data_IF_025038679451
#
_entry.id   IF_025038679451
#
_cell.length_a   1.000
_cell.length_b   1.000
_cell.length_c   1.000
_cell.angle_alpha   90.00
_cell.angle_beta   90.00
_cell.angle_gamma   90.00
#
_symmetry.space_group_name_H-M   'P 1'
#
loop_
_entity.id
_entity.type
_entity.pdbx_description
1 polymer ?
#
# COMPACT_ATOMS: atom_id res chain seq x y z
N UNK A 1 -15.57 39.14 32.37
CA UNK A 1 -13.98 39.35 32.08
C UNK A 1 -13.43 38.32 32.55
N UNK A 2 -13.47 36.88 31.52
CA UNK A 2 -12.75 36.62 30.45
C UNK A 2 -11.51 36.32 30.76
N UNK A 3 -10.68 35.18 31.13
CA UNK A 3 -9.57 34.93 30.61
C UNK A 3 -9.33 33.26 30.76
N UNK A 4 -9.79 32.45 29.62
CA UNK A 4 -9.46 31.27 28.84
C UNK A 4 -7.61 31.22 28.38
N UNK A 5 -7.48 30.51 29.19
CA UNK A 5 -6.02 29.54 28.78
C UNK A 5 -6.24 28.66 28.77
N UNK A 6 -6.17 28.18 27.55
CA UNK A 6 -6.37 27.17 26.38
C UNK A 6 -5.13 26.07 26.85
N UNK A 7 -5.42 24.59 27.43
CA UNK A 7 -4.60 23.71 27.58
C UNK A 7 -4.12 22.80 26.02
N UNK A 8 -3.52 23.05 25.41
CA UNK A 8 -3.24 22.27 24.73
C UNK A 8 -2.99 20.61 25.32
N UNK A 9 -3.93 19.85 24.32
CA UNK A 9 -3.99 18.47 24.39
C UNK A 9 -2.94 17.76 24.08
N UNK A 10 -1.99 17.03 24.47
CA UNK A 10 -1.10 16.02 23.80
C UNK A 10 -1.46 14.88 24.05
N UNK A 11 -1.12 14.02 22.26
CA UNK A 11 -1.53 13.56 21.70
C UNK A 11 -1.25 11.93 22.46
N UNK A 12 -2.50 10.85 22.36
CA UNK A 12 -2.01 9.63 22.72
C UNK A 12 -1.45 9.00 21.21
N UNK A 13 -0.47 8.32 21.13
CA UNK A 13 0.40 7.68 20.04
C UNK A 13 -0.62 6.53 19.58
N UNK A 14 -1.09 6.46 19.19
CA UNK A 14 -1.64 4.97 18.10
C UNK A 14 -0.59 4.70 17.34
N UNK A 15 0.23 3.69 17.16
CA UNK A 15 0.63 2.70 16.17
C UNK A 15 -0.04 2.55 15.40
N UNK A 16 -0.44 2.72 14.36
CA UNK A 16 -1.31 2.24 12.99
C UNK A 16 -0.59 1.58 12.34
N UNK A 17 -0.38 -0.04 12.57
CA UNK A 17 0.05 -1.17 11.76
C UNK A 17 -0.95 -0.73 10.90
N UNK A 18 -0.44 -0.21 9.62
CA UNK A 18 -1.09 0.06 8.19
C UNK A 18 -2.53 -0.45 8.54
N UNK A 19 -3.03 0.37 8.62
CA UNK A 19 -4.92 1.21 8.68
C UNK A 19 -6.22 0.29 9.53
N UNK A 20 -5.56 -1.58 9.44
CA UNK A 20 -6.74 -2.19 10.20
C UNK A 20 -6.35 -2.24 11.46
N UNK A 21 -7.37 -2.79 11.80
CA UNK A 21 -7.95 -2.67 13.52
C UNK A 21 -8.16 -4.53 14.01
N UNK A 22 -7.57 -4.87 15.31
CA UNK A 22 -7.55 -6.13 15.35
C UNK A 22 -8.98 -6.67 15.88
N UNK A 23 -9.16 -7.85 15.99
CA UNK A 23 -9.98 -8.43 16.41
C UNK A 23 -10.31 -9.08 17.86
N UNK A 24 -10.68 -7.75 19.05
CA UNK A 24 -11.28 -7.78 20.28
C UNK A 24 -11.50 -6.27 20.99
N UNK A 25 -12.38 -6.82 22.18
CA UNK A 25 -13.23 -5.78 22.97
C UNK A 25 -11.97 -5.10 23.77
N UNK A 26 -12.56 -3.44 23.87
CA UNK A 26 -11.74 -2.71 24.52
C UNK A 26 -11.48 -2.42 26.01
N UNK A 27 -11.39 -2.36 27.02
CA UNK A 27 -11.03 -1.33 27.81
C UNK A 27 -10.30 -0.11 28.60
N UNK A 28 -11.31 0.73 28.58
CA UNK A 28 -10.15 2.35 28.80
C UNK A 28 -9.85 1.60 30.39
N UNK A 29 -8.13 2.78 30.33
CA UNK A 29 -7.88 3.32 31.74
C UNK A 29 -6.88 4.10 31.52
N UNK A 30 -7.27 5.18 31.90
CA UNK A 30 -6.66 6.36 33.04
C UNK A 30 -4.47 6.50 32.97
N UNK A 31 -4.28 7.09 33.19
CA UNK A 31 -2.87 7.41 32.95
C UNK A 31 -1.99 8.03 34.25
N UNK A 32 -1.11 7.57 34.95
CA UNK A 32 -0.26 8.01 35.71
C UNK A 32 1.28 7.94 35.16
N UNK A 33 1.95 9.22 36.05
CA UNK A 33 3.12 9.81 35.88
C UNK A 33 4.73 8.63 35.88
N UNK A 34 5.79 8.95 35.47
CA UNK A 34 7.41 10.12 35.99
C UNK A 34 8.44 9.43 35.46
N UNK A 35 8.90 10.50 34.91
CA UNK A 35 10.34 10.89 34.96
C UNK A 35 11.62 9.99 33.93
N UNK A 36 12.43 10.99 33.44
CA UNK A 36 13.36 10.18 33.25
C UNK A 36 15.33 11.08 33.77
N UNK A 37 16.35 10.01 33.84
CA UNK A 37 17.15 11.13 33.77
C UNK A 37 18.16 11.06 32.49
N UNK A 38 19.20 11.72 32.26
CA UNK A 38 20.13 12.23 31.05
C UNK A 38 21.54 11.50 31.23
N UNK A 39 21.57 11.10 29.95
CA UNK A 39 23.54 11.12 29.90
C UNK A 39 24.58 10.88 30.38
N UNK A 40 25.26 9.52 29.96
CA UNK A 40 26.68 9.91 29.88
C UNK A 40 27.57 9.25 28.40
N UNK A 41 28.44 10.43 27.98
CA UNK A 41 29.55 10.02 26.29
C UNK A 41 30.82 9.14 27.40
N UNK A 42 31.05 8.33 26.15
CA UNK A 42 31.95 8.17 25.99
C UNK A 42 32.77 7.57 24.64
N UNK A 43 34.07 7.99 24.41
CA UNK A 43 35.13 8.53 22.91
C UNK A 43 35.83 6.90 22.87
N UNK A 44 35.64 6.73 21.22
CA UNK A 44 36.66 6.93 20.20
C UNK A 44 37.53 5.20 20.69
N UNK A 45 37.33 4.12 19.19
CA UNK A 45 38.62 3.95 18.57
C UNK A 45 38.01 3.92 17.31
N UNK A 46 38.91 4.04 16.69
CA UNK A 46 39.64 3.23 14.97
C UNK A 46 40.02 2.05 15.38
N UNK A 47 40.27 0.89 14.09
CA UNK A 47 41.15 0.99 13.05
C UNK A 47 40.32 0.50 11.58
N UNK A 48 41.62 0.49 10.59
CA UNK A 48 41.96 0.51 9.40
C UNK A 48 40.95 -0.98 8.42
N UNK A 49 40.76 -0.41 7.28
CA UNK A 49 41.13 -0.83 6.18
C UNK A 49 42.13 -2.42 5.92
N UNK A 50 41.85 -3.68 4.99
CA UNK A 50 41.38 -3.75 3.82
C UNK A 50 41.39 -5.54 3.89
N UNK A 51 40.29 -6.14 3.33
CA UNK A 51 40.66 -7.57 1.95
C UNK A 51 39.53 -7.57 1.44
N UNK A 52 39.13 -7.22 0.21
CA UNK A 52 38.24 -8.30 -0.79
C UNK A 52 38.62 -9.33 -1.00
N UNK A 53 37.24 -10.04 -1.51
CA UNK A 53 37.60 -10.82 -2.15
C UNK A 53 36.15 -11.40 -2.92
N UNK A 54 36.52 -11.76 -4.06
CA UNK A 54 35.62 -11.85 -5.09
C UNK A 54 34.27 -11.86 -5.45
N UNK A 55 33.15 -10.90 -5.81
CA UNK A 55 31.68 -10.89 -6.25
C UNK A 55 31.86 -11.25 -7.34
N UNK A 56 31.34 -12.94 -7.09
CA UNK A 56 30.48 -13.92 -8.04
C UNK A 56 29.08 -13.04 -8.18
N UNK A 57 28.79 -11.89 -8.86
CA UNK A 57 27.79 -11.46 -9.30
C UNK A 57 26.80 -12.38 -9.89
N UNK A 58 26.31 -13.54 -9.30
CA UNK A 58 24.90 -13.78 -10.03
C UNK A 58 23.44 -12.94 -10.45
N UNK A 59 23.50 -12.30 -11.56
CA UNK A 59 21.98 -11.12 -11.92
C UNK A 59 21.24 -11.84 -11.07
N UNK A 60 20.06 -11.60 -10.51
CA UNK A 60 18.78 -11.64 -9.98
C UNK A 60 17.75 -10.94 -10.80
N UNK A 61 16.65 -12.20 -11.32
CA UNK A 61 15.64 -12.04 -12.38
C UNK A 61 15.77 -11.92 -13.53
N UNK A 62 16.36 -12.62 -14.42
CA UNK A 62 15.35 -12.56 -15.87
C UNK A 62 14.42 -11.97 -16.03
N UNK A 63 13.91 -10.95 -16.71
CA UNK A 63 12.51 -10.80 -16.56
C UNK A 63 11.90 -11.46 -17.43
N UNK A 64 10.59 -12.20 -17.24
CA UNK A 64 10.07 -13.48 -18.34
C UNK A 64 9.81 -12.39 -19.80
N UNK A 65 9.91 -13.06 -20.95
CA UNK A 65 10.22 -12.82 -21.88
C UNK A 65 8.96 -11.69 -22.43
N UNK A 66 9.16 -11.26 -23.16
CA UNK A 66 7.33 -9.79 -23.44
C UNK A 66 7.63 -10.80 -24.89
N UNK A 67 6.72 -12.08 -24.41
CA UNK A 67 6.05 -12.88 -25.32
C UNK A 67 4.81 -11.73 -25.88
N UNK A 68 4.82 -11.19 -26.95
CA UNK A 68 3.65 -10.06 -27.60
C UNK A 68 2.34 -11.13 -27.09
N UNK A 69 1.69 -10.32 -26.15
CA UNK A 69 0.29 -11.02 -26.20
C UNK A 69 0.11 -10.56 -28.06
N UNK A 70 -0.43 -11.47 -28.44
CA UNK A 70 -0.93 -10.88 -30.30
C UNK A 70 -2.39 -10.06 -30.28
N UNK A 71 -3.18 -10.21 -29.43
CA UNK A 71 -3.93 -9.37 -29.73
C UNK A 71 -4.75 -8.79 -27.49
N UNK A 72 -4.96 -7.55 -27.24
CA UNK A 72 -5.32 -7.11 -25.76
C UNK A 72 -4.95 -5.88 -25.34
N UNK A 73 -4.71 -5.55 -23.78
CA UNK A 73 -4.44 -4.42 -23.92
C UNK A 73 -3.04 -4.88 -22.50
N UNK A 74 -2.15 -3.58 -22.49
CA UNK A 74 -1.16 -3.57 -21.79
C UNK A 74 -1.64 -2.52 -20.18
N UNK A 75 -1.94 -2.64 -19.04
CA UNK A 75 -2.19 -2.24 -18.19
C UNK A 75 -1.42 -1.84 -16.86
N UNK A 76 -0.77 -0.54 -16.80
CA UNK A 76 -0.10 -0.36 -15.45
C UNK A 76 -1.10 -0.13 -14.00
N UNK A 77 -1.12 -1.07 -13.41
CA UNK A 77 -1.88 -0.80 -12.23
C UNK A 77 -0.80 -0.51 -10.81
N UNK A 78 -0.96 0.77 -10.10
CA UNK A 78 -0.65 0.99 -9.08
C UNK A 78 -1.51 1.46 -8.04
N UNK A 79 -1.18 1.74 -7.19
CA UNK A 79 -2.16 1.61 -5.62
C UNK A 79 -0.99 2.75 -4.72
N UNK A 80 -1.79 3.15 -3.32
CA UNK A 80 -1.57 3.33 -2.05
C UNK A 80 0.01 4.33 -2.42
N UNK A 81 -0.26 5.54 -3.19
CA UNK A 81 1.00 6.47 -3.47
C UNK A 81 0.68 7.34 -2.31
N UNK A 82 -0.12 7.60 -1.77
CA UNK A 82 -0.55 8.17 -0.36
C UNK A 82 0.53 9.75 -0.78
N UNK A 83 0.34 10.68 -1.68
CA UNK A 83 0.63 11.40 -1.86
C UNK A 83 0.65 12.91 -0.73
N UNK A 84 1.73 13.36 -0.64
CA UNK A 84 1.53 14.38 0.55
C UNK A 84 1.79 15.80 -0.44
N UNK A 85 1.56 17.00 -0.66
CA UNK A 85 2.16 18.28 -1.03
C UNK A 85 3.26 19.00 -0.60
N UNK A 86 4.01 19.03 -1.02
CA UNK A 86 5.30 19.58 -0.26
C UNK A 86 5.34 20.63 0.36
N UNK A 87 4.44 21.93 0.46
CA UNK A 87 4.11 23.06 1.41
C UNK A 87 3.60 22.08 2.25
N UNK A 88 3.11 21.14 2.76
CA UNK A 88 2.23 20.82 4.35
C UNK A 88 3.46 19.76 5.17
N UNK A 89 4.58 20.04 4.66
CA UNK A 89 5.99 19.37 5.47
C UNK A 89 6.61 20.59 5.99
N UNK A 90 7.31 21.08 6.93
CA UNK A 90 8.18 21.33 7.32
C UNK A 90 9.97 20.89 7.53
N UNK A 91 9.92 19.43 6.85
CA UNK A 91 10.46 18.24 6.98
C UNK A 91 11.31 17.94 8.68
N UNK A 92 10.53 18.92 10.12
CA UNK A 92 10.87 18.91 11.07
C UNK A 92 10.81 17.60 11.91
N UNK A 93 10.64 17.17 12.99
CA UNK A 93 10.73 16.33 14.04
C UNK A 93 9.44 16.13 13.91
N UNK A 94 8.21 16.23 13.71
CA UNK A 94 6.98 15.99 13.61
C UNK A 94 6.99 15.16 12.04
N UNK A 95 7.16 15.67 11.21
CA UNK A 95 7.26 14.52 10.02
C UNK A 95 8.29 13.56 9.96
N UNK A 96 9.27 13.49 10.63
CA UNK A 96 10.12 12.75 10.60
C UNK A 96 9.81 11.38 11.50
N UNK A 97 9.32 11.94 12.58
CA UNK A 97 8.31 11.19 13.31
C UNK A 97 7.45 9.86 13.23
N UNK A 98 6.37 10.40 12.03
CA UNK A 98 5.66 9.71 11.61
C UNK A 98 6.21 9.43 10.40
N UNK A 99 7.20 9.51 10.02
CA UNK A 99 7.77 8.63 8.57
C UNK A 99 8.48 6.74 9.73
N UNK A 100 9.33 7.31 10.99
CA UNK A 100 9.85 6.49 11.55
C UNK A 100 8.85 5.56 12.23
N UNK A 101 7.88 5.97 12.60
CA UNK A 101 6.70 5.45 13.20
C UNK A 101 5.72 4.68 12.74
N UNK A 102 5.78 5.14 11.70
CA UNK A 102 4.37 4.70 10.61
C UNK A 102 4.63 3.30 10.02
N UNK A 103 3.80 3.20 8.98
CA UNK A 103 3.57 1.83 7.99
C UNK A 103 4.24 1.53 7.14
N UNK A 104 5.57 2.17 7.04
CA UNK A 104 6.68 2.10 6.25
C UNK A 104 6.64 3.11 4.55
N UNK A 105 5.57 3.92 4.49
CA UNK A 105 5.98 4.93 3.29
C UNK A 105 7.04 5.35 3.89
N UNK A 106 7.65 6.27 2.41
CA UNK A 106 8.80 6.50 2.22
C UNK A 106 8.80 8.44 1.73
N UNK A 107 8.03 8.68 2.71
CA UNK A 107 6.97 10.13 2.53
C UNK A 107 7.95 10.99 2.08
N UNK A 108 9.93 10.64 2.70
CA UNK A 108 10.86 12.09 2.72
C UNK A 108 11.27 12.08 1.43
N UNK A 109 10.60 11.00 0.36
CA UNK A 109 10.87 10.90 -1.19
C UNK A 109 9.65 11.32 -1.92
N UNK A 110 8.30 10.94 -1.55
CA UNK A 110 6.95 11.06 -2.26
C UNK A 110 6.98 11.24 -3.70
N UNK A 111 7.52 13.09 -3.50
CA UNK A 111 7.37 13.81 -4.62
C UNK A 111 8.54 12.84 -6.24
N UNK A 112 9.84 12.95 -5.27
CA UNK A 112 10.59 11.67 -6.35
C UNK A 112 10.24 10.39 -7.01
N UNK A 113 9.44 9.87 -5.94
CA UNK A 113 8.72 8.55 -5.82
C UNK A 113 7.76 8.71 -7.09
N UNK A 114 6.32 9.78 -6.68
CA UNK A 114 5.79 10.08 -7.93
C UNK A 114 6.17 10.46 -9.16
N UNK A 115 7.25 11.04 -9.30
CA UNK A 115 7.47 11.86 -10.61
C UNK A 115 8.87 10.68 -11.24
N UNK A 116 8.98 10.29 -10.44
CA UNK A 116 9.85 8.75 -11.07
C UNK A 116 8.80 7.99 -11.88
N UNK A 117 7.33 7.45 -11.09
CA UNK A 117 6.32 6.67 -11.79
C UNK A 117 5.99 7.15 -13.32
N UNK A 118 5.56 8.70 -13.12
CA UNK A 118 5.14 9.80 -13.75
C UNK A 118 6.10 9.29 -15.09
N UNK A 119 7.50 9.26 -15.08
CA UNK A 119 8.39 9.13 -16.30
C UNK A 119 8.79 7.81 -16.96
N UNK A 120 8.46 6.84 -15.79
CA UNK A 120 8.29 5.12 -15.87
C UNK A 120 7.01 4.67 -16.58
N UNK A 121 6.04 5.47 -16.35
CA UNK A 121 4.89 5.09 -17.00
C UNK A 121 4.68 5.59 -18.41
N UNK A 122 5.46 6.83 -19.12
CA UNK A 122 5.64 7.21 -20.05
C UNK A 122 7.22 6.57 -21.02
N UNK A 123 7.65 5.54 -20.30
CA UNK A 123 8.89 5.03 -20.80
C UNK A 123 7.97 3.95 -20.93
N UNK A 124 7.20 2.87 -20.90
CA UNK A 124 6.31 1.93 -20.67
C UNK A 124 5.63 1.87 -21.67
N UNK A 125 4.37 2.98 -21.84
CA UNK A 125 3.67 3.06 -22.90
C UNK A 125 2.65 2.19 -22.65
N UNK A 126 1.56 1.96 -21.51
CA UNK A 126 1.08 1.02 -21.62
C UNK A 126 -0.28 2.07 -22.13
N UNK A 127 -1.40 0.95 -22.55
CA UNK A 127 -2.81 1.46 -22.86
C UNK A 127 -3.25 2.31 -22.39
N UNK A 128 -3.01 1.80 -20.82
CA UNK A 128 -3.79 2.58 -19.89
C UNK A 128 -3.64 2.49 -18.30
N UNK A 129 -3.58 3.50 -17.45
CA UNK A 129 -3.13 3.92 -16.10
C UNK A 129 -3.97 3.26 -14.80
N UNK A 130 -4.25 2.31 -14.51
CA UNK A 130 -5.32 2.38 -13.30
C UNK A 130 -4.74 2.82 -11.83
N UNK A 131 -5.26 3.65 -10.93
CA UNK A 131 -4.88 3.64 -9.70
C UNK A 131 -5.94 3.28 -8.66
N UNK A 132 -5.80 2.36 -8.30
CA UNK A 132 -7.16 1.35 -7.02
C UNK A 132 -6.86 2.29 -5.76
N UNK A 133 -7.01 3.56 -5.51
CA UNK A 133 -7.38 4.61 -3.87
C UNK A 133 -5.55 4.83 -3.30
N UNK A 134 -6.12 5.31 -2.39
CA UNK A 134 -5.38 6.13 -1.85
C UNK A 134 -4.37 6.57 -2.10
N UNK A 135 -4.74 7.68 -3.20
CA UNK A 135 -3.69 8.65 -4.06
C UNK A 135 -3.13 9.84 -3.70
N UNK A 136 -3.90 10.12 -1.62
CA UNK A 136 -3.28 11.37 -1.06
C UNK A 136 -2.72 10.50 0.00
N UNK A 137 -2.05 11.33 1.04
CA UNK A 137 -1.67 11.04 2.64
C UNK A 137 -2.55 10.59 3.61
N UNK A 138 -3.30 11.72 3.67
CA UNK A 138 -4.41 11.63 4.91
C UNK A 138 -5.44 12.43 4.07
N UNK A 139 -5.87 13.04 3.21
CA UNK A 139 -7.38 13.69 2.06
C UNK A 139 -6.84 14.58 1.90
N UNK A 140 -5.53 15.34 2.19
CA UNK A 140 -5.29 16.95 2.03
C UNK A 140 -5.78 17.37 0.09
N UNK A 141 -6.47 18.49 0.17
CA UNK A 141 -7.29 18.86 -0.94
C UNK A 141 -6.23 19.36 -1.60
N UNK A 142 -5.16 19.94 -0.94
CA UNK A 142 -4.02 20.54 -1.79
C UNK A 142 -2.66 19.28 -2.59
N UNK A 143 -2.86 18.14 -1.37
CA UNK A 143 -1.98 17.26 -1.70
C UNK A 143 -3.32 16.46 -3.21
N UNK A 144 -4.57 16.47 -3.00
CA UNK A 144 -5.11 15.98 -4.78
C UNK A 144 -4.80 16.71 -5.50
N UNK A 145 -4.91 18.00 -5.47
CA UNK A 145 -4.39 19.23 -6.87
C UNK A 145 -3.12 18.95 -7.15
N UNK A 146 -2.39 18.92 -6.63
CA UNK A 146 -0.77 18.55 -6.59
C UNK A 146 -0.72 17.64 -7.29
N UNK A 147 -1.31 16.31 -6.71
CA UNK A 147 -1.34 15.12 -7.42
C UNK A 147 -1.94 14.78 -8.92
N UNK A 148 -3.16 15.65 -8.96
CA UNK A 148 -4.02 15.39 -10.19
C UNK A 148 -3.10 16.29 -11.43
N UNK A 149 -2.63 17.36 -11.19
CA UNK A 149 -0.98 17.54 -12.01
C UNK A 149 -0.26 16.68 -12.51
N UNK A 150 0.34 16.10 -11.42
CA UNK A 150 1.05 15.13 -11.71
C UNK A 150 0.43 13.54 -12.90
N UNK A 151 -0.26 13.63 -12.89
CA UNK A 151 -1.72 12.80 -13.76
C UNK A 151 -1.83 13.26 -15.21
N UNK A 152 -1.87 14.72 -15.07
CA UNK A 152 -2.39 15.33 -16.61
C UNK A 152 -1.10 15.67 -17.61
N UNK A 153 0.04 14.55 -16.80
CA UNK A 153 1.71 14.36 -17.99
C UNK A 153 1.53 13.59 -18.02
N UNK A 154 0.78 12.59 -17.06
CA UNK A 154 0.79 11.02 -18.24
C UNK A 154 -0.43 11.55 -19.19
N UNK A 155 -1.57 11.76 -19.01
CA UNK A 155 -2.24 12.29 -20.57
C UNK A 155 -2.02 13.06 -21.69
N UNK A 156 -0.81 13.95 -20.84
CA UNK A 156 -0.84 14.71 -22.01
C UNK A 156 0.79 14.07 -22.89
N UNK A 157 1.02 12.63 -22.38
CA UNK A 157 1.62 11.89 -23.11
C UNK A 157 0.98 10.60 -23.79
N UNK A 158 -0.48 10.69 -24.42
CA UNK A 158 -1.48 10.32 -24.44
C UNK A 158 -1.76 8.41 -23.98
N UNK A 159 -2.00 8.45 -22.75
CA UNK A 159 -1.34 7.38 -21.59
C UNK A 159 -3.13 7.67 -21.02
N UNK A 160 -3.99 7.52 -21.52
CA UNK A 160 -5.38 7.45 -20.55
C UNK A 160 -4.87 6.76 -18.66
N UNK A 161 -5.64 7.78 -17.73
CA UNK A 161 -5.46 7.34 -16.20
C UNK A 161 -6.78 7.58 -15.82
N UNK A 162 -7.69 6.25 -14.82
CA UNK A 162 -8.85 6.12 -14.27
C UNK A 162 -7.95 6.04 -12.85
N UNK A 163 -8.80 6.52 -12.24
CA UNK A 163 -8.78 6.48 -10.91
C UNK A 163 -10.10 6.12 -9.43
N UNK A 164 -10.06 5.54 -8.94
CA UNK A 164 -10.72 5.33 -7.62
C UNK A 164 -10.15 6.10 -6.48
N UNK A 165 -10.90 6.56 -5.00
CA UNK A 165 -10.45 6.68 -3.56
C UNK A 165 -10.14 5.41 -3.19
N UNK A 166 -9.25 5.93 -2.33
CA UNK A 166 -8.99 4.75 -1.05
C UNK A 166 -9.57 5.49 0.23
N UNK A 167 -9.48 4.82 1.14
CA UNK A 167 -9.93 5.39 2.63
C UNK A 167 -9.14 6.43 3.14
N UNK A 168 -8.29 6.93 2.74
CA UNK A 168 -7.37 7.76 3.05
C UNK A 168 -8.23 9.35 2.43
N UNK A 169 -8.59 8.95 1.37
CA UNK A 169 -8.92 10.21 0.19
C UNK A 169 -9.86 11.36 0.52
N UNK A 170 -10.89 10.46 1.57
CA UNK A 170 -12.39 11.54 1.00
C UNK A 170 -12.60 11.86 2.66
N UNK A 171 -13.23 13.11 2.94
CA UNK A 171 -13.83 13.57 4.36
C UNK A 171 -12.64 13.20 5.02
N UNK A 172 -11.27 13.07 5.22
CA UNK A 172 -10.54 11.97 6.39
C UNK A 172 -10.36 13.14 7.35
N UNK A 173 -10.70 13.33 8.42
CA UNK A 173 -10.62 14.10 9.08
C UNK A 173 -8.84 14.23 9.91
N UNK A 174 -7.97 13.22 9.43
CA UNK A 174 -6.76 13.34 9.88
C UNK A 174 -5.71 14.36 9.20
N UNK A 175 -6.45 14.83 7.41
CA UNK A 175 -5.45 15.62 6.73
C UNK A 175 -4.92 16.71 7.80
N UNK A 176 -3.07 16.74 7.28
CA UNK A 176 -2.35 17.61 8.01
C UNK A 176 -1.38 18.33 7.41
N UNK A 177 -1.31 19.30 8.12
CA UNK A 177 0.46 19.62 8.16
C UNK A 177 0.99 20.19 8.92
N UNK A 178 2.67 19.58 8.92
CA UNK A 178 3.44 19.26 9.77
C UNK A 178 4.37 20.65 10.37
N UNK A 179 4.73 20.29 11.23
CA UNK A 179 4.66 22.39 11.40
C UNK A 179 5.76 22.05 12.98
N UNK A 180 7.48 21.97 12.62
CA UNK A 180 8.30 21.80 13.67
C UNK A 180 7.95 20.68 14.43
N UNK A 181 7.51 20.22 15.85
CA UNK A 181 7.42 19.17 16.31
C UNK A 181 5.80 18.31 16.40
N UNK A 182 4.83 18.67 15.41
CA UNK A 182 3.51 18.64 15.54
C UNK A 182 2.61 18.97 14.48
N UNK A 183 1.79 18.36 14.38
CA UNK A 183 0.75 19.06 13.23
C UNK A 183 -0.54 19.65 13.23
N UNK A 184 -0.77 20.20 12.26
CA UNK A 184 -2.23 21.11 12.57
C UNK A 184 -3.02 20.59 11.31
N UNK A 185 -4.51 20.49 11.69
CA UNK A 185 -5.32 19.53 10.73
C UNK A 185 -5.39 20.69 9.25
N UNK A 186 -5.22 19.99 8.19
CA UNK A 186 -5.34 21.11 6.86
C UNK A 186 -6.79 20.48 6.12
N UNK A 187 -7.52 21.57 5.10
CA UNK A 187 -8.25 20.89 4.17
C UNK A 187 -8.21 19.43 3.79
N UNK A 188 -9.63 19.01 3.35
CA UNK A 188 -9.70 17.84 3.16
C UNK A 188 -10.53 18.07 2.31
N UNK A 189 -11.11 17.34 1.23
CA UNK A 189 -12.36 17.06 0.04
C UNK A 189 -13.13 16.23 0.51
N UNK A 190 -14.54 17.05 0.25
CA UNK A 190 -16.08 16.20 0.11
C UNK A 190 -15.38 15.07 -1.34
N UNK A 191 -16.87 14.03 -1.57
CA UNK A 191 -16.67 12.86 -2.37
C UNK A 191 -16.82 13.82 -4.03
N UNK A 192 -17.92 15.25 -4.00
CA UNK A 192 -17.95 16.02 -5.01
C UNK A 192 -16.48 16.91 -5.37
N UNK A 193 -15.75 17.22 -4.23
CA UNK A 193 -14.45 17.61 -4.67
C UNK A 193 -13.51 16.73 -5.19
N UNK A 194 -13.75 15.66 -4.96
CA UNK A 194 -12.64 14.60 -5.47
C UNK A 194 -13.05 13.98 -7.12
N UNK A 195 -14.37 13.70 -7.34
CA UNK A 195 -14.87 14.12 -8.44
C UNK A 195 -14.43 15.13 -9.46
N UNK A 196 -14.56 16.52 -8.93
CA UNK A 196 -14.26 17.58 -9.79
C UNK A 196 -12.74 17.38 -9.78
N UNK A 197 -12.04 17.18 -8.94
CA UNK A 197 -10.23 17.29 -8.97
C UNK A 197 -9.84 16.36 -10.43
N UNK A 198 -10.45 15.38 -9.85
CA UNK A 198 -10.13 13.89 -10.87
C UNK A 198 -11.23 13.22 -11.84
N UNK A 199 -11.74 14.40 -12.61
CA UNK A 199 -12.72 14.56 -13.46
C UNK A 199 -12.81 14.00 -14.83
N UNK A 200 -11.30 13.91 -15.24
CA UNK A 200 -10.80 13.85 -16.54
C UNK A 200 -9.94 12.23 -16.49
N UNK A 201 -9.74 11.99 -15.14
CA UNK A 201 -9.04 10.69 -15.13
C UNK A 201 -9.93 9.41 -14.82
N UNK A 202 -11.20 9.31 -15.70
CA UNK A 202 -12.40 8.56 -16.14
C UNK A 202 -13.47 8.85 -15.66
N UNK A 203 -13.52 9.80 -14.85
CA UNK A 203 -15.79 9.88 -14.48
C UNK A 203 -15.81 10.57 -15.44
N UNK A 204 -15.54 11.77 -16.61
CA UNK A 204 -16.14 12.39 -17.51
C UNK A 204 -16.16 11.64 -18.80
N UNK A 205 -15.38 10.40 -18.98
CA UNK A 205 -15.05 9.44 -19.74
C UNK A 205 -15.81 8.08 -19.87
N UNK A 206 -16.61 8.18 -18.38
CA UNK A 206 -17.24 6.43 -18.31
C UNK A 206 -18.26 6.30 -19.20
N UNK A 207 -18.35 4.68 -19.38
CA UNK A 207 -19.68 4.90 -19.83
C UNK A 207 -21.28 4.69 -19.07
N UNK A 208 -20.77 4.23 -17.65
CA UNK A 208 -22.23 4.16 -16.90
C UNK A 208 -21.79 5.08 -15.76
N UNK A 209 -21.66 5.61 -14.66
CA UNK A 209 -21.77 5.92 -13.38
C UNK A 209 -22.93 5.56 -12.70
N UNK A 210 -22.39 4.86 -11.39
CA UNK A 210 -23.09 4.50 -10.19
C UNK A 210 -23.75 5.97 -9.93
N UNK A 211 -25.32 6.17 -9.43
CA UNK A 211 -25.51 6.89 -8.56
C UNK A 211 -25.50 7.27 -7.38
N UNK A 212 -24.80 6.14 -6.64
CA UNK A 212 -24.93 5.72 -5.18
C UNK A 212 -23.43 6.05 -4.46
N UNK A 213 -22.85 6.00 -5.42
CA UNK A 213 -21.48 6.33 -5.14
C UNK A 213 -20.17 6.51 -6.22
N UNK A 214 -18.58 6.75 -5.96
CA UNK A 214 -17.93 7.38 -7.04
C UNK A 214 -17.47 6.06 -7.99
N UNK A 215 -18.53 4.77 -7.89
CA UNK A 215 -17.92 3.66 -8.87
C UNK A 215 -18.43 4.26 -10.39
N UNK A 216 -17.90 3.72 -11.44
CA UNK A 216 -18.20 3.98 -13.12
C UNK A 216 -17.36 3.19 -13.65
N UNK A 217 -18.02 2.90 -15.26
CA UNK A 217 -17.66 1.78 -15.85
C UNK A 217 -16.71 2.30 -16.57
N UNK A 218 -15.72 2.13 -17.44
CA UNK A 218 -14.66 2.76 -18.14
C UNK A 218 -14.21 1.78 -19.19
N UNK A 219 -14.31 2.56 -20.79
CA UNK A 219 -14.12 1.08 -22.03
C UNK A 219 -12.47 1.46 -22.29
N UNK A 220 -12.18 0.05 -21.56
CA UNK A 220 -10.67 -0.01 -22.10
C UNK A 220 -10.53 -0.38 -23.59
N UNK A 221 -11.01 -0.88 -24.28
CA UNK A 221 -10.84 -1.12 -25.81
C UNK A 221 -12.40 -1.83 -26.09
N UNK A 222 -12.27 -1.83 -27.34
CA UNK A 222 -13.52 -2.85 -27.65
C UNK A 222 -13.59 -4.46 -27.48
N UNK A 223 -13.22 -4.89 -26.42
CA UNK A 223 -13.24 -6.07 -25.79
C UNK A 223 -13.19 -5.94 -24.58
N UNK A 224 -12.92 -5.31 -23.23
CA UNK A 224 -12.58 -5.03 -21.98
C UNK A 224 -12.99 -3.93 -21.37
N UNK A 225 -13.96 -3.70 -20.57
CA UNK A 225 -14.26 -2.66 -19.81
C UNK A 225 -13.67 -3.16 -18.50
N UNK A 226 -13.39 -2.17 -17.98
CA UNK A 226 -12.77 -1.79 -16.35
C UNK A 226 -14.12 -1.65 -15.62
N UNK A 227 -14.28 -2.30 -14.42
CA UNK A 227 -15.59 -1.57 -13.70
C UNK A 227 -15.09 -1.02 -11.85
N UNK A 228 -14.71 0.08 -12.18
CA UNK A 228 -14.31 0.69 -11.20
C UNK A 228 -14.81 1.11 -10.06
N UNK A 229 -14.59 0.29 -8.70
CA UNK A 229 -15.38 0.04 -7.58
C UNK A 229 -15.34 1.50 -6.38
N UNK A 230 -16.03 2.41 -6.03
CA UNK A 230 -15.75 2.76 -4.94
C UNK A 230 -16.55 2.43 -3.25
N UNK A 231 -15.16 1.34 -3.18
CA UNK A 231 -15.86 0.68 -2.31
C UNK A 231 -15.31 0.98 -0.45
N UNK A 232 -15.16 3.05 -0.32
CA UNK A 232 -14.82 3.56 0.76
C UNK A 232 -16.22 4.19 1.14
N UNK A 233 -15.34 3.96 3.00
CA UNK A 233 -16.81 4.39 3.45
C UNK A 233 -16.25 5.78 4.49
N UNK A 234 -16.89 7.08 3.87
CA UNK A 234 -16.77 8.28 4.07
C UNK A 234 -17.92 9.13 4.42
N UNK A 235 -18.78 8.12 4.66
CA UNK A 235 -20.45 9.27 5.08
C UNK A 235 -21.21 8.54 6.50
N UNK A 236 -21.61 8.99 7.35
CA UNK A 236 -21.05 10.19 7.43
C UNK A 236 -20.20 10.69 7.80
N UNK A 237 -18.52 10.05 8.29
CA UNK A 237 -17.83 10.06 8.50
C UNK A 237 -16.97 9.16 7.81
N UNK A 238 -15.54 9.03 7.11
CA UNK A 238 -14.37 8.84 6.94
C UNK A 238 -14.16 7.56 8.26
N UNK A 239 -13.96 6.26 7.35
CA UNK A 239 -13.56 5.06 8.37
C UNK A 239 -12.70 4.39 7.43
N UNK A 240 -11.77 3.00 8.15
CA UNK A 240 -10.58 2.40 7.44
C UNK A 240 -11.51 1.65 7.01
N UNK A 241 -12.61 0.80 7.16
CA UNK A 241 -13.54 -0.08 6.76
C UNK A 241 -14.06 -0.28 5.13
N UNK A 242 -13.56 -0.96 4.05
CA UNK A 242 -14.40 -1.03 3.13
C UNK A 242 -15.63 -1.39 2.75
N UNK A 243 -16.97 -0.85 2.41
CA UNK A 243 -18.13 -1.47 1.46
C UNK A 243 -18.31 -1.78 0.04
N UNK A 244 -19.40 -2.09 -0.18
CA UNK A 244 -20.09 -1.97 -1.12
C UNK A 244 -21.94 -1.59 -0.69
N UNK A 245 -22.05 -0.38 -1.50
CA UNK A 245 -23.75 0.01 -0.94
C UNK A 245 -24.33 -0.91 -1.77
N UNK A 246 -25.86 -0.76 -1.08
CA UNK A 246 -26.83 -2.31 -1.64
C UNK A 246 -26.98 -1.72 -3.23
N UNK A 247 -27.13 -0.22 -3.29
CA UNK A 247 -27.80 0.45 -4.51
C UNK A 247 -27.03 -0.02 -5.51
N UNK A 248 -25.38 0.06 -5.28
CA UNK A 248 -24.46 -0.06 -6.24
C UNK A 248 -24.13 -1.46 -6.49
N UNK A 249 -24.93 -2.75 -5.22
CA UNK A 249 -24.51 -3.71 -6.21
C UNK A 249 -25.52 -4.40 -7.36
N UNK A 250 -26.95 -3.82 -7.19
CA UNK A 250 -28.31 -4.07 -8.31
C UNK A 250 -27.45 -2.87 -9.59
N UNK A 251 -26.71 -1.91 -9.53
CA UNK A 251 -26.07 -1.27 -10.78
C UNK A 251 -24.99 -2.14 -11.23
N UNK A 252 -24.10 -2.98 -10.67
CA UNK A 252 -23.18 -3.80 -11.03
C UNK A 252 -23.34 -5.24 -11.66
N UNK A 253 -24.56 -5.17 -10.96
CA UNK A 253 -25.37 -6.70 -11.74
C UNK A 253 -26.34 -6.02 -13.32
N UNK A 254 -26.12 -4.74 -13.18
CA UNK A 254 -26.81 -4.16 -15.08
C UNK A 254 -25.94 -3.90 -15.23
N UNK A 255 -25.08 -3.28 -15.17
CA UNK A 255 -23.32 -3.31 -15.91
C UNK A 255 -22.81 -4.54 -16.24
N UNK A 256 -22.92 -6.00 -15.79
CA UNK A 256 -22.28 -7.25 -15.91
C UNK A 256 -23.37 -7.15 -17.01
N UNK A 257 -25.09 -7.24 -17.28
CA UNK A 257 -25.46 -7.72 -18.03
C UNK A 257 -25.11 -7.19 -19.23
N UNK A 258 -24.96 -6.06 -19.23
CA UNK A 258 -24.28 -5.26 -20.66
C UNK A 258 -23.52 -5.38 -21.12
N UNK A 259 -22.33 -5.67 -20.27
CA UNK A 259 -21.08 -6.07 -20.53
C UNK A 259 -21.31 -7.45 -21.34
N UNK A 260 -22.22 -8.64 -20.96
CA UNK A 260 -22.27 -9.67 -21.37
C UNK A 260 -23.31 -9.59 -22.91
N UNK A 261 -23.59 -8.86 -23.00
CA UNK A 261 -24.72 -8.64 -24.03
C UNK A 261 -23.99 -7.89 -25.03
N UNK A 262 -22.62 -7.45 -24.93
CA UNK A 262 -21.64 -6.70 -25.70
C UNK A 262 -20.94 -7.62 -25.86
N UNK A 263 -20.55 -9.27 -25.06
CA UNK A 263 -19.46 -9.62 -25.38
C UNK A 263 -18.23 -9.17 -25.05
N UNK A 264 -18.46 -8.33 -24.00
CA UNK A 264 -17.30 -8.00 -23.26
C UNK A 264 -17.02 -8.61 -21.98
N UNK A 265 -15.30 -8.48 -21.61
CA UNK A 265 -14.65 -8.80 -20.44
C UNK A 265 -14.75 -7.68 -19.59
N UNK A 266 -14.79 -7.93 -18.24
CA UNK A 266 -14.82 -7.23 -17.28
C UNK A 266 -13.96 -6.95 -16.30
N UNK A 267 -12.94 -6.29 -15.94
CA UNK A 267 -11.88 -6.12 -14.71
C UNK A 267 -12.47 -5.26 -13.91
N UNK A 268 -12.87 -6.03 -12.43
CA UNK A 268 -13.39 -5.11 -11.42
C UNK A 268 -11.90 -4.61 -10.52
N UNK A 269 -11.87 -3.61 -10.40
CA UNK A 269 -10.68 -2.77 -9.50
C UNK A 269 -11.71 -2.23 -8.79
N UNK A 270 -11.04 -2.80 -7.09
CA UNK A 270 -11.79 -1.55 -5.79
C UNK A 270 -10.07 -1.34 -5.07
N UNK A 271 -10.80 -0.52 -4.06
CA UNK A 271 -9.33 -0.19 -3.55
C UNK A 271 -8.77 -1.02 -2.02
N UNK A 272 -10.38 -1.59 -1.43
CA UNK A 272 -9.96 -3.00 -0.49
C UNK A 272 -10.38 -3.93 -1.07
N UNK A 273 -9.68 -5.27 0.01
CA UNK A 273 -10.03 -6.35 -0.61
C UNK A 273 -11.03 -7.43 -0.78
N UNK A 274 -11.31 -7.86 -2.18
CA UNK A 274 -11.82 -9.01 -2.12
C UNK A 274 -11.87 -10.47 -1.40
N UNK A 275 -11.22 -10.73 -1.31
CA UNK A 275 -10.63 -12.40 -0.19
C UNK A 275 -10.16 -11.85 0.96
N UNK A 276 -10.30 -12.44 1.57
CA UNK A 276 -9.29 -12.51 3.28
C UNK A 276 -7.83 -12.94 2.78
N UNK A 277 -7.12 -11.79 2.00
CA UNK A 277 -5.72 -11.57 2.27
C UNK A 277 -4.91 -11.59 3.28
N UNK A 278 -5.45 -11.83 4.32
CA UNK A 278 -4.41 -12.76 5.44
C UNK A 278 -5.62 -12.76 6.89
N UNK A 279 -4.64 -13.67 7.46
CA UNK A 279 -5.64 -14.24 8.50
C UNK A 279 -5.84 -14.03 9.79
N UNK A 280 -4.80 -12.81 9.78
CA UNK A 280 -4.52 -11.89 11.23
C UNK A 280 -5.02 -10.64 10.70
N UNK A 281 -5.33 -10.19 9.85
CA UNK A 281 -5.86 -8.26 9.40
C UNK A 281 -6.42 -8.69 8.56
N UNK A 282 -7.61 -9.17 8.89
CA UNK A 282 -9.40 -9.14 8.49
C UNK A 282 -10.05 -8.16 8.45
N UNK A 283 -9.74 -7.84 9.55
CA UNK A 283 -10.49 -6.40 10.00
C UNK A 283 -10.46 -5.12 9.47
N UNK A 284 -11.35 -4.25 8.73
CA UNK A 284 -11.22 -3.18 7.90
C UNK A 284 -10.21 -3.31 6.57
N UNK A 285 -9.93 -4.34 6.33
CA UNK A 285 -9.09 -4.73 5.06
C UNK A 285 -9.65 -4.95 4.12
N UNK A 286 -10.66 -6.18 4.54
CA UNK A 286 -11.14 -7.02 3.15
C UNK A 286 -13.19 -6.03 3.12
N UNK A 287 -13.33 -5.75 2.00
CA UNK A 287 -14.91 -5.25 2.31
C UNK A 287 -15.83 -5.97 2.95
N UNK A 288 -16.50 -5.41 3.21
CA UNK A 288 -18.07 -5.79 4.28
C UNK A 288 -19.11 -6.38 3.22
N UNK A 289 -19.17 -7.68 3.83
CA UNK A 289 -19.81 -8.41 2.90
C UNK A 289 -19.57 -9.30 1.70
N UNK A 290 -18.22 -8.98 1.36
CA UNK A 290 -17.89 -9.60 0.05
C UNK A 290 -17.90 -10.52 -0.70
N UNK A 291 -18.41 -11.86 0.24
CA UNK A 291 -18.96 -13.30 -0.11
C UNK A 291 -19.65 -12.49 -1.10
N UNK A 292 -20.78 -11.79 -1.39
CA UNK A 292 -21.80 -11.22 -2.28
C UNK A 292 -21.84 -10.99 -3.50
N UNK A 293 -19.92 -9.88 -3.59
CA UNK A 293 -19.36 -9.27 -4.67
C UNK A 293 -18.81 -10.70 -5.14
N UNK A 294 -18.31 -11.82 -4.42
CA UNK A 294 -17.15 -12.71 -4.69
C UNK A 294 -18.58 -13.43 -6.06
N UNK A 295 -19.62 -13.86 -5.31
CA UNK A 295 -20.25 -14.63 -5.58
C UNK A 295 -20.99 -13.79 -7.34
N UNK A 296 -21.48 -12.92 -7.40
CA UNK A 296 -21.48 -12.08 -7.86
C UNK A 296 -21.11 -12.06 -9.31
N UNK A 297 -19.73 -11.72 -9.48
CA UNK A 297 -18.69 -11.72 -10.08
C UNK A 297 -18.24 -13.09 -10.46
N UNK A 298 -18.09 -14.46 -10.07
CA UNK A 298 -18.07 -15.71 -10.16
C UNK A 298 -19.18 -16.15 -10.80
N UNK A 299 -20.66 -15.65 -10.64
CA UNK A 299 -21.60 -15.90 -11.79
C UNK A 299 -21.31 -15.55 -13.25
N UNK A 300 -20.56 -14.49 -13.47
CA UNK A 300 -20.30 -13.70 -14.42
C UNK A 300 -19.13 -14.47 -15.29
N UNK A 301 -18.53 -15.21 -14.52
CA UNK A 301 -16.89 -15.99 -14.79
C UNK A 301 -15.91 -14.79 -15.25
N UNK A 302 -16.09 -14.06 -13.90
CA UNK A 302 -15.01 -12.57 -14.12
C UNK A 302 -13.77 -13.65 -13.43
N UNK A 303 -12.50 -13.33 -14.57
CA UNK A 303 -11.78 -14.43 -13.54
C UNK A 303 -10.60 -13.37 -12.93
N UNK A 304 -10.67 -11.95 -12.97
CA UNK A 304 -9.39 -11.71 -11.95
C UNK A 304 -10.28 -10.35 -11.36
N UNK A 305 -9.99 -9.67 -10.15
CA UNK A 305 -10.06 -8.78 -9.26
C UNK A 305 -8.79 -7.93 -8.81
N UNK A 306 -8.48 -6.59 -9.15
CA UNK A 306 -7.30 -5.48 -8.60
C UNK A 306 -7.68 -4.88 -7.56
N UNK A 307 -6.68 -4.75 -6.44
CA UNK A 307 -7.03 -4.11 -5.70
C UNK A 307 -5.66 -3.91 -4.72
N UNK A 308 -5.50 -3.04 -3.46
CA UNK A 308 -4.18 -2.59 -2.85
C UNK A 308 -4.76 -2.52 -1.50
N UNK A 309 -4.65 -1.60 -0.65
CA UNK A 309 -5.11 -1.30 0.80
C UNK A 309 -4.11 -1.74 1.47
N UNK A 310 -3.48 -2.89 1.23
CA UNK A 310 -2.39 -4.09 2.46
C UNK A 310 -1.54 -3.51 2.24
N UNK A 311 -0.74 -2.66 0.84
CA UNK A 311 0.63 -2.34 1.22
C UNK A 311 1.41 -3.08 0.83
N UNK A 312 0.96 -4.69 0.77
CA UNK A 312 2.02 -5.83 0.44
C UNK A 312 1.43 -6.63 -1.07
N UNK A 313 2.92 -6.69 -1.61
CA UNK A 313 2.06 -7.76 -2.48
C UNK A 313 1.53 -9.40 -2.95
N UNK A 314 0.13 -9.31 -2.84
CA UNK A 314 0.13 -10.98 -2.82
C UNK A 314 -1.02 -10.98 -3.86
N UNK A 315 -0.94 -12.33 -4.27
CA UNK A 315 -2.95 -13.03 -4.97
C UNK A 315 -3.15 -13.91 -4.21
N UNK A 316 -4.55 -14.03 -3.99
CA UNK A 316 -5.20 -15.33 -3.85
C UNK A 316 -6.29 -15.93 -5.11
N UNK A 317 -6.78 -16.85 -4.66
CA UNK A 317 -8.18 -17.59 -5.82
C UNK A 317 -8.49 -17.62 -4.50
N UNK A 318 -9.94 -17.42 -5.19
CA UNK A 318 -11.27 -17.92 -3.95
C UNK A 318 -11.49 -19.43 -4.03
N UNK A 319 -11.10 -20.14 -4.90
CA UNK A 319 -10.77 -21.63 -5.05
C UNK A 319 -9.57 -22.49 -5.56
N UNK A 320 -9.48 -23.18 -5.05
CA UNK A 320 -7.93 -24.19 -5.48
C UNK A 320 -7.60 -24.05 -6.76
N UNK A 321 -8.60 -24.39 -7.70
CA UNK A 321 -8.91 -25.37 -9.18
C UNK A 321 -9.62 -23.91 -10.47
N UNK A 322 -10.85 -22.94 -9.13
CA UNK A 322 -11.73 -22.50 -10.22
C UNK A 322 -11.76 -20.84 -9.25
N UNK A 323 -12.54 -20.15 -10.00
CA UNK A 323 -13.25 -19.07 -9.16
C UNK A 323 -12.53 -17.71 -9.70
N UNK A 324 -12.54 -16.59 -8.98
CA UNK A 324 -12.00 -15.37 -9.21
C UNK A 324 -10.40 -15.45 -8.58
N UNK A 325 -9.55 -14.79 -9.06
CA UNK A 325 -7.88 -14.25 -8.54
C UNK A 325 -8.09 -12.59 -8.25
N UNK A 326 -7.65 -12.67 -7.08
CA UNK A 326 -7.49 -11.39 -6.79
C UNK A 326 -6.19 -10.70 -6.68
N UNK A 327 -5.66 -9.76 -7.01
CA UNK A 327 -4.23 -9.35 -6.77
C UNK A 327 -4.23 -7.70 -6.34
N UNK A 328 -3.48 -8.02 -5.26
CA UNK A 328 -3.41 -7.21 -4.27
C UNK A 328 -1.71 -6.42 -4.35
N UNK A 329 -1.46 -5.27 -5.22
CA UNK A 329 -0.45 -4.93 -5.78
C UNK A 329 0.00 -3.97 -4.54
N UNK A 330 1.18 -4.11 -3.90
CA UNK A 330 2.07 -3.75 -3.01
C UNK A 330 1.74 -1.62 -3.68
N UNK A 331 2.09 -1.25 -2.08
CA UNK A 331 1.99 0.47 -2.01
C UNK A 331 2.92 0.99 -3.38
N UNK A 332 2.88 1.76 -4.03
CA UNK A 332 3.94 2.44 -4.71
C UNK A 332 4.84 3.45 -3.46
N UNK A 333 4.49 3.62 -2.72
CA UNK A 333 5.33 4.45 -1.86
C UNK A 333 5.83 3.56 -0.81
N UNK A 334 5.57 2.59 -0.51
CA UNK A 334 6.68 1.20 0.45
C UNK A 334 7.47 0.48 -0.08
N UNK A 335 8.29 0.12 0.21
CA UNK A 335 9.82 -0.44 -0.62
C UNK A 335 9.37 -1.92 -1.16
N UNK A 336 9.22 -2.22 -2.06
CA UNK A 336 10.27 -1.93 -3.10
C UNK A 336 10.23 -0.65 -4.38
N UNK A 337 8.58 -0.48 -3.69
CA UNK A 337 8.21 0.96 -4.57
C UNK A 337 7.68 0.63 -5.67
N UNK A 338 7.21 -1.16 -6.17
CA UNK A 338 6.97 -1.91 -7.21
C UNK A 338 5.47 -1.30 -7.47
N UNK A 339 5.24 -1.51 -8.82
CA UNK A 339 3.81 -1.19 -9.66
C UNK A 339 3.30 -2.53 -10.47
N UNK A 340 1.95 -3.13 -10.53
CA UNK A 340 2.06 -3.99 -11.56
C UNK A 340 2.04 -3.91 -13.24
N UNK A 341 2.30 -4.86 -13.89
CA UNK A 341 2.14 -4.80 -15.34
C UNK A 341 1.08 -5.77 -15.77
N UNK A 342 0.26 -5.38 -15.93
CA UNK A 342 -1.19 -6.45 -16.26
C UNK A 342 -1.24 -6.66 -17.89
N UNK A 343 -0.56 -7.95 -18.58
CA UNK A 343 -1.66 -7.94 -19.78
C UNK A 343 -2.97 -8.77 -20.14
N UNK A 344 -4.02 -7.87 -20.36
CA UNK A 344 -4.86 -8.54 -20.35
C UNK A 344 -5.47 -9.18 -21.74
N UNK A 345 -5.92 -10.42 -22.09
CA UNK A 345 -6.38 -10.27 -23.50
C UNK A 345 -7.57 -10.21 -23.57
N UNK A 346 -8.14 -10.23 -25.02
CA UNK A 346 -9.25 -10.16 -25.46
C UNK A 346 -10.29 -11.50 -24.78
N UNK A 347 -9.94 -12.68 -24.74
CA UNK A 347 -10.39 -13.83 -24.32
C UNK A 347 -10.32 -13.96 -23.10
N UNK A 348 -9.93 -12.84 -22.46
CA UNK A 348 -9.97 -12.86 -20.55
C UNK A 348 -8.91 -13.41 -19.91
N UNK A 349 -7.85 -14.12 -20.55
CA UNK A 349 -6.29 -14.54 -19.60
C UNK A 349 -5.58 -13.48 -19.58
N UNK A 350 -4.79 -13.87 -18.51
CA UNK A 350 -4.18 -12.34 -18.35
C UNK A 350 -2.70 -12.68 -17.66
N UNK A 351 -1.86 -11.92 -17.79
CA UNK A 351 -0.62 -12.08 -17.11
C UNK A 351 -0.36 -10.72 -16.47
N UNK A 352 0.15 -10.94 -15.08
CA UNK A 352 0.51 -10.27 -14.09
C UNK A 352 1.73 -10.20 -13.71
N UNK A 353 2.99 -9.00 -13.91
CA UNK A 353 4.15 -9.25 -12.95
C UNK A 353 4.16 -7.86 -12.71
N UNK A 354 4.83 -7.54 -11.03
CA UNK A 354 5.36 -6.49 -10.39
C UNK A 354 6.90 -6.02 -11.70
N UNK A 355 7.08 -4.65 -10.98
CA UNK A 355 8.24 -3.68 -11.28
C UNK A 355 8.52 -3.19 -10.16
N UNK A 356 9.81 -3.06 -9.96
CA UNK A 356 10.14 -1.92 -9.12
C UNK A 356 10.28 -0.68 -10.01
N UNK A 357 9.79 0.47 -9.09
CA UNK A 357 10.81 1.93 -10.04
C UNK A 357 12.31 1.73 -9.49
N UNK A 358 12.82 1.95 -10.84
CA UNK A 358 14.33 2.58 -10.62
C UNK A 358 14.61 4.01 -10.57
N UNK A 359 14.73 4.07 -9.52
CA UNK A 359 14.74 5.40 -8.52
C UNK A 359 16.18 6.00 -8.62
N UNK A 360 17.17 4.72 -8.71
CA UNK A 360 18.70 5.14 -9.17
C UNK A 360 19.21 5.33 -10.83
N UNK A 361 17.66 5.48 -11.78
CA UNK A 361 17.89 5.36 -12.58
C UNK A 361 17.31 6.87 -13.31
N UNK A 362 16.15 7.41 -12.44
CA UNK A 362 15.56 8.40 -12.28
C UNK A 362 16.24 9.38 -11.87
N UNK A 363 17.21 9.33 -10.54
CA UNK A 363 17.77 9.50 -10.04
C UNK A 363 19.25 11.10 -10.84
N UNK A 364 19.87 10.10 -11.11
CA UNK A 364 20.89 9.69 -12.14
C UNK A 364 20.37 10.87 -13.84
N UNK A 365 19.17 10.46 -14.22
CA UNK A 365 18.07 11.11 -15.03
C UNK A 365 18.13 12.67 -15.02
N UNK A 366 17.51 13.17 -13.87
CA UNK A 366 17.55 14.37 -13.39
C UNK A 366 18.35 15.11 -12.64
N UNK A 367 19.72 14.65 -12.36
CA UNK A 367 21.04 14.99 -12.10
C UNK A 367 20.74 15.37 -10.14
N UNK A 368 20.29 14.57 -9.99
CA UNK A 368 20.40 14.26 -8.23
C UNK A 368 21.46 14.09 -7.69
N UNK A 369 21.82 14.81 -6.82
CA UNK A 369 22.99 14.35 -5.42
C UNK A 369 22.97 13.86 -4.53
N UNK A 370 21.62 13.40 -4.16
CA UNK A 370 20.81 12.73 -3.28
C UNK A 370 22.47 11.17 -3.31
N UNK A 371 21.94 10.64 -2.17
CA UNK A 371 23.36 9.82 -2.01
C UNK A 371 21.99 8.30 -2.02
N UNK A 372 20.66 8.70 -1.10
CA UNK A 372 19.55 7.59 -0.91
C UNK A 372 19.24 7.64 -2.14
N UNK A 373 18.62 8.51 -2.87
CA UNK A 373 18.23 8.29 -4.18
C UNK A 373 19.39 7.63 -5.25
N UNK A 374 20.41 7.50 -4.82
CA UNK A 374 21.41 7.10 -5.96
C UNK A 374 21.71 5.65 -5.56
N UNK A 375 21.23 4.81 -4.44
CA UNK A 375 20.96 3.94 -3.95
C UNK A 375 20.03 3.67 -3.48
N UNK A 376 19.06 3.62 -4.03
CA UNK A 376 17.49 3.85 -3.40
C UNK A 376 17.03 2.41 -3.28
N UNK A 377 17.83 1.07 -4.08
CA UNK A 377 17.28 0.03 -3.07
C UNK A 377 17.63 -0.55 -2.08
N UNK A 378 19.19 -0.42 -1.85
CA UNK A 378 19.59 -0.23 -0.58
C UNK A 378 19.03 0.41 0.68
N UNK A 379 18.62 1.74 0.42
CA UNK A 379 18.20 2.83 1.22
C UNK A 379 16.92 2.25 1.61
N UNK A 380 15.96 1.68 0.61
CA UNK A 380 14.36 1.59 1.11
C UNK A 380 14.70 0.23 1.59
N UNK A 381 15.28 -0.81 1.52
CA UNK A 381 14.98 -2.11 2.36
C UNK A 381 15.85 -1.24 3.55
N UNK A 382 16.87 -0.70 3.76
CA UNK A 382 17.04 -0.35 5.18
C UNK A 382 16.01 0.35 6.03
N UNK A 383 15.49 1.50 4.91
CA UNK A 383 14.56 1.98 5.82
C UNK A 383 13.24 1.43 6.48
N UNK A 384 13.00 0.55 5.52
CA UNK A 384 11.67 -0.16 5.98
C UNK A 384 11.89 -1.36 7.11
N UNK A 385 13.50 -2.12 6.90
CA UNK A 385 13.57 -2.79 7.73
C UNK A 385 13.99 -1.87 9.55
N UNK A 386 14.30 -0.96 9.64
CA UNK A 386 14.31 0.23 10.57
C UNK A 386 12.68 0.63 10.98
N UNK A 387 11.61 0.36 10.29
CA UNK A 387 10.11 0.81 10.44
C UNK A 387 9.94 -0.53 11.15
N UNK A 388 10.14 -1.59 10.67
CA UNK A 388 9.51 -2.69 11.16
C UNK A 388 10.69 -3.08 12.64
N UNK A 389 11.79 -2.88 13.10
CA UNK A 389 12.20 -3.01 13.92
C UNK A 389 11.71 -2.04 15.35
N UNK A 390 11.61 -0.86 14.86
CA UNK A 390 10.81 0.24 15.92
C UNK A 390 9.34 -0.70 16.19
N UNK A 391 8.74 -0.93 15.30
CA UNK A 391 7.26 -1.59 15.80
C UNK A 391 7.46 -2.85 17.16
N UNK A 392 8.21 -3.39 16.82
CA UNK A 392 8.52 -4.48 17.04
C UNK A 392 9.25 -3.97 18.61
N UNK A 393 9.88 -3.42 18.79
CA UNK A 393 10.62 -2.56 20.27
C UNK A 393 9.52 -1.74 20.60
N UNK A 394 8.40 -0.96 20.01
CA UNK A 394 7.18 -0.20 20.67
C UNK A 394 6.44 -1.17 21.63
N UNK A 395 5.80 -2.54 20.96
CA UNK A 395 5.59 -3.53 21.21
C UNK A 395 6.02 -4.48 22.41
N UNK A 396 7.15 -4.37 22.44
CA UNK A 396 8.17 -4.60 23.40
C UNK A 396 8.15 -3.97 24.81
N UNK A 397 7.51 -2.99 24.44
CA UNK A 397 7.06 -1.97 25.91
C UNK A 397 5.74 -1.74 25.99
N UNK A 398 4.67 -2.47 25.20
CA UNK A 398 3.72 -2.52 25.51
C UNK A 398 3.31 -3.56 26.39
N UNK A 399 3.55 -4.73 25.91
CA UNK A 399 3.56 -6.01 26.30
C UNK A 399 3.80 -6.25 27.57
N UNK A 400 3.58 -6.04 28.78
CA UNK A 400 4.25 -7.11 30.14
C UNK A 400 4.27 -8.23 30.00
N UNK A 401 4.46 -8.99 29.28
CA UNK A 401 4.14 -10.75 28.90
C UNK A 401 5.97 -10.51 27.94
N UNK A 402 6.25 -9.57 27.54
CA UNK A 402 7.70 -9.53 26.93
C UNK A 402 8.94 -9.05 27.70
N UNK A 403 8.40 -8.58 28.86
CA UNK A 403 9.24 -7.73 29.68
C UNK A 403 10.13 -9.00 30.80
N UNK A 404 10.10 -10.28 30.77
CA UNK A 404 11.25 -11.01 31.18
C UNK A 404 12.64 -11.19 30.22
N UNK A 405 12.12 -10.57 28.51
CA UNK A 405 13.17 -10.64 27.70
C UNK A 405 14.77 -9.73 27.84
N UNK A 406 15.55 -10.50 27.38
CA UNK A 406 17.03 -9.77 28.02
C UNK A 406 16.77 -8.90 26.25
N UNK A 407 17.36 -7.57 26.76
CA UNK A 407 17.76 -6.54 25.23
C UNK A 407 18.66 -7.55 24.53
N UNK A 408 19.26 -8.50 24.16
CA UNK A 408 19.51 -9.27 23.07
C UNK A 408 18.52 -10.09 22.38
N UNK A 409 17.61 -10.53 23.07
CA UNK A 409 16.21 -11.36 22.84
C UNK A 409 15.67 -10.55 22.14
N UNK A 410 15.20 -9.26 22.64
CA UNK A 410 14.79 -8.35 21.99
C UNK A 410 15.16 -8.00 20.27
N UNK A 411 16.10 -7.70 20.76
CA UNK A 411 17.41 -7.37 19.32
C UNK A 411 16.87 -8.77 18.14
N UNK A 412 16.67 -9.62 18.55
CA UNK A 412 16.86 -10.81 17.41
C UNK A 412 15.84 -10.94 16.97
N UNK A 413 14.64 -10.67 17.87
CA UNK A 413 13.25 -10.93 17.23
C UNK A 413 12.86 -9.74 16.52
N UNK A 414 13.39 -8.84 16.64
CA UNK A 414 12.78 -7.55 16.21
C UNK A 414 13.53 -7.73 14.77
N UNK A 415 14.94 -7.76 14.52
CA UNK A 415 15.33 -8.15 13.63
C UNK A 415 14.72 -9.45 12.77
N UNK A 416 14.62 -10.72 12.93
CA UNK A 416 14.12 -11.34 12.15
C UNK A 416 12.62 -10.68 11.77
N UNK A 417 11.41 -10.49 12.70
CA UNK A 417 10.21 -9.62 12.46
C UNK A 417 10.71 -8.77 11.32
N UNK A 418 11.57 -7.98 11.29
CA UNK A 418 11.93 -6.60 10.32
C UNK A 418 12.23 -6.79 8.79
N UNK A 419 12.91 -8.56 9.35
CA UNK A 419 13.05 -8.86 7.46
C UNK A 419 12.12 -9.78 7.02
N UNK A 420 11.18 -10.59 7.70
CA UNK A 420 10.33 -11.12 7.35
C UNK A 420 8.96 -10.40 6.45
N UNK A 421 8.69 -9.18 7.55
CA UNK A 421 8.07 -8.26 6.77
C UNK A 421 8.19 -7.24 5.84
N UNK A 422 9.61 -6.76 5.63
CA UNK A 422 10.13 -6.31 4.84
C UNK A 422 10.02 -7.44 3.46
N UNK A 423 10.25 -8.51 3.30
CA UNK A 423 9.91 -9.78 2.16
C UNK A 423 8.56 -10.00 1.95
N UNK A 424 7.65 -9.33 3.24
CA UNK A 424 5.89 -9.99 2.58
C UNK A 424 5.59 -8.47 1.90
N UNK A 425 6.01 -7.14 2.26
CA UNK A 425 5.56 -6.07 1.41
C UNK A 425 6.09 -6.19 0.22
N UNK A 426 7.47 -7.04 -0.67
CA UNK A 426 8.14 -7.60 -1.47
C UNK A 426 7.14 -8.41 -2.71
N UNK A 427 6.62 -9.24 -1.49
CA UNK A 427 5.74 -10.68 -2.23
C UNK A 427 7.02 -11.81 -2.23
N UNK A 428 8.26 -12.17 -1.44
CA UNK A 428 9.28 -12.32 -1.40
C UNK A 428 9.31 -13.07 -0.35
N UNK A 429 8.73 -13.68 0.42
CA UNK A 429 8.95 -14.06 1.96
C UNK A 429 9.82 -15.56 1.67
N UNK A 430 9.03 -16.68 0.79
CA UNK A 430 9.72 -18.01 -0.03
C UNK A 430 10.88 -17.18 -0.17
N UNK A 431 11.90 -16.37 -0.45
CA UNK A 431 12.93 -16.60 -0.48
C UNK A 431 14.47 -16.51 1.00
N UNK A 432 13.68 -15.92 1.97
CA UNK A 432 13.98 -16.27 2.82
C UNK A 432 13.52 -16.75 3.82
N UNK A 433 12.40 -17.17 4.25
CA UNK A 433 11.72 -18.34 4.88
C UNK A 433 12.12 -19.30 5.76
N UNK A 434 12.84 -20.08 5.19
CA UNK A 434 13.63 -21.32 5.79
C UNK A 434 14.69 -20.72 6.76
N UNK A 435 15.30 -19.76 5.61
CA UNK A 435 16.70 -18.85 6.72
C UNK A 435 15.81 -18.46 7.95
N UNK A 436 15.25 -17.68 7.57
CA UNK A 436 14.03 -16.58 9.15
C UNK A 436 13.95 -17.21 10.30
N UNK A 437 13.18 -18.70 10.29
CA UNK A 437 12.60 -19.98 10.90
C UNK A 437 13.41 -20.07 11.56
N UNK A 438 14.69 -20.37 11.16
CA UNK A 438 16.47 -20.98 11.64
C UNK A 438 16.77 -19.96 12.58
N UNK A 439 16.73 -18.95 12.41
CA UNK A 439 17.30 -17.84 13.66
C UNK A 439 16.59 -17.83 14.72
N UNK A 440 17.39 -17.72 16.08
CA UNK A 440 17.13 -17.39 17.50
C UNK A 440 15.66 -16.72 17.66
N UNK A 441 15.80 -15.63 16.83
CA UNK A 441 14.94 -14.64 16.75
C UNK A 441 13.22 -15.12 16.45
N UNK A 442 13.58 -15.82 15.64
CA UNK A 442 12.04 -16.30 15.23
C UNK A 442 11.40 -17.40 16.16
N UNK A 443 12.76 -18.41 17.00
CA UNK A 443 11.94 -19.27 18.01
C UNK A 443 11.70 -18.18 18.82
N UNK A 444 12.12 -17.52 19.26
CA UNK A 444 11.72 -16.77 20.58
C UNK A 444 10.24 -16.10 20.44
N UNK A 445 9.92 -15.78 19.22
CA UNK A 445 8.98 -15.54 18.79
C UNK A 445 7.56 -16.52 19.03
N UNK A 446 7.55 -17.30 18.69
CA UNK A 446 7.53 -18.97 18.92
C UNK A 446 7.02 -19.25 20.23
N UNK A 447 7.76 -19.14 20.76
CA UNK A 447 8.10 -19.45 22.31
C UNK A 447 7.85 -18.34 23.62
N UNK A 448 7.94 -17.57 23.39
CA UNK A 448 8.00 -16.05 23.94
C UNK A 448 6.64 -15.05 23.62
N UNK A 449 6.68 -15.17 22.19
CA UNK A 449 5.74 -13.97 21.83
C UNK A 449 4.36 -14.14 21.53
N UNK A 450 3.73 -14.92 22.33
CA UNK A 450 2.40 -14.38 22.46
C UNK A 450 2.03 -14.15 23.63
N UNK A 451 0.97 -13.34 23.90
CA UNK A 451 -0.13 -13.29 22.56
C UNK A 451 0.04 -11.80 21.52
N UNK A 452 0.98 -11.63 21.44
CA UNK A 452 1.65 -10.08 20.55
C UNK A 452 0.49 -10.91 18.82
N UNK A 453 0.42 -9.66 18.59
CA UNK A 453 -0.86 -9.70 17.18
C UNK A 453 0.98 -9.77 15.93
N UNK A 454 2.10 -9.13 16.51
CA UNK A 454 3.27 -9.49 15.67
C UNK A 454 3.64 -11.01 15.64
N UNK A 455 3.42 -11.98 16.98
CA UNK A 455 3.99 -13.09 16.81
C UNK A 455 3.00 -13.86 15.55
N UNK A 456 1.99 -13.48 15.89
CA UNK A 456 0.50 -14.30 14.95
C UNK A 456 0.96 -13.74 13.70
N UNK A 457 1.27 -12.98 13.20
CA UNK A 457 1.37 -12.22 12.05
C UNK A 457 2.41 -12.70 11.45
N UNK A 458 3.69 -12.76 12.01
CA UNK A 458 5.09 -13.78 11.52
C UNK A 458 4.60 -15.18 11.07
N UNK A 459 3.89 -15.79 12.10
CA UNK A 459 3.60 -17.43 12.09
C UNK A 459 2.92 -17.31 10.48
N UNK A 460 1.44 -16.41 10.18
CA UNK A 460 0.71 -16.36 9.10
C UNK A 460 1.89 -15.67 8.04
N UNK A 461 2.75 -15.33 7.70
CA UNK A 461 3.26 -14.83 6.78
C UNK A 461 4.40 -16.01 6.62
N UNK A 462 4.95 -16.54 7.37
CA UNK A 462 6.10 -17.88 6.98
C UNK A 462 5.21 -19.22 6.56
N UNK A 463 3.52 -19.63 7.03
CA UNK A 463 3.11 -19.66 6.59
C UNK A 463 2.23 -20.04 4.99
N UNK A 464 2.05 -18.87 4.43
CA UNK A 464 1.33 -18.33 3.39
C UNK A 464 2.93 -18.13 2.40
N UNK A 465 3.71 -17.35 2.75
CA UNK A 465 4.74 -17.29 1.99
C UNK A 465 5.78 -18.61 1.48
N UNK A 466 4.98 -18.86 0.42
CA UNK A 466 5.26 -20.43 -0.08
C UNK A 466 5.86 -20.14 -1.62
N UNK A 467 5.39 -19.50 -1.87
CA UNK A 467 5.57 -18.74 -3.90
C UNK A 467 6.17 -17.30 -3.70
N UNK A 468 6.44 -17.17 -5.01
CA UNK A 468 6.58 -15.96 -5.33
C UNK A 468 5.08 -15.01 -5.56
N UNK A 469 4.85 -13.68 -5.11
CA UNK A 469 3.65 -13.14 -5.22
C UNK A 469 4.26 -12.14 -6.44
N UNK A 470 4.90 -12.11 -7.48
CA UNK A 470 5.21 -10.98 -8.36
C UNK A 470 5.19 -11.32 -9.61
N UNK A 471 4.16 -12.38 -9.75
CA UNK A 471 3.91 -12.86 -11.12
C UNK A 471 3.02 -13.94 -11.49
N UNK A 472 2.12 -13.53 -12.26
CA UNK A 472 0.90 -15.17 -11.69
C UNK A 472 -0.06 -15.08 -13.28
N UNK A 473 -0.13 -16.28 -14.14
CA UNK A 473 -0.94 -15.86 -15.01
C UNK A 473 -1.88 -17.10 -14.58
N UNK A 474 -3.14 -16.40 -15.90
CA UNK A 474 -4.26 -17.78 -15.89
C UNK A 474 -3.97 -18.78 -16.10
N UNK A 475 -3.07 -19.28 -17.23
CA UNK A 475 -2.65 -20.15 -18.28
C UNK A 475 -2.36 -21.69 -17.40
#
# INVERSE_FOLDING_TARGET
MRNRIILAALLGVVCMLAGCSFKGTEPESTSAESTTPQETETTRTEPTTIEEFPQTSEDPASQPPEEAFDSGCKIIVATDIHYLAKDLTDFQKGFQYSIDHGDGKVMQYIWEITDAFVEEVKKERPDLVILSGDLTYEGEKESHKEFAKKLDKIEEAGIPVIVIPGNHDINNSKAAQFVGDTFLGADNVTAEEFEEIYQDFGYNEAVSRDPASLSYVYQVNDYTRALMLDTCQYEPRNLVGGMIKDDTYDWIEEQMEEAWNLGMNVIPVGHHNLLDESEVYLQDCTIEHSEQLIDQLESWDVPLFLSGHLHVQHYMRSRSDTGIYEIVTSSLSTPPCQYGILYYGDDGNFRYHTKPLDMKEWAKKTGSTDKNLLNFDEFGKKFLSKVFYNQAQDEFKRLDTLNGLTKSQKEQMAKVYAELNEACYAGRVTDIRDKAKAKAGYKLWEEEGYPSILAQYLEWITEDGTRDYNVLSSE
#
